data_IF_664455552763
#
_entry.id   IF_664455552763
#
_cell.length_a   1.000
_cell.length_b   1.000
_cell.length_c   1.000
_cell.angle_alpha   90.00
_cell.angle_beta   90.00
_cell.angle_gamma   90.00
#
_symmetry.space_group_name_H-M   'P 1'
#
loop_
_entity.id
_entity.type
_entity.pdbx_description
1 polymer ?
#
# COMPACT_ATOMS: atom_id res chain seq x y z
N UNK A 1 2.45 -17.01 2.83
CA UNK A 1 2.36 -15.65 3.33
C UNK A 1 3.35 -15.17 4.43
N UNK A 2 3.10 -13.99 4.86
CA UNK A 2 3.72 -13.69 6.14
C UNK A 2 3.80 -14.10 7.34
N UNK A 3 4.13 -12.94 8.81
CA UNK A 3 5.05 -12.54 8.45
C UNK A 3 6.19 -12.90 7.72
N UNK A 4 7.13 -11.57 7.63
CA UNK A 4 8.66 -12.09 7.42
C UNK A 4 9.43 -12.90 8.63
N UNK A 5 9.92 -13.04 8.33
CA UNK A 5 11.10 -14.02 9.43
C UNK A 5 11.08 -12.99 10.71
N UNK A 6 11.86 -11.51 10.59
CA UNK A 6 11.79 -10.51 11.42
C UNK A 6 10.67 -9.71 12.44
N UNK A 7 9.14 -10.56 11.29
CA UNK A 7 8.16 -10.23 12.42
C UNK A 7 7.36 -9.17 10.83
N UNK A 8 7.83 -8.40 10.24
CA UNK A 8 7.28 -7.45 9.38
C UNK A 8 6.50 -7.94 8.41
N UNK A 9 5.22 -6.64 8.29
CA UNK A 9 4.02 -7.50 7.44
C UNK A 9 4.31 -7.80 6.15
N UNK A 10 4.21 -9.12 5.61
CA UNK A 10 4.57 -8.85 4.18
C UNK A 10 3.17 -10.14 3.51
N UNK A 11 2.86 -10.30 2.46
CA UNK A 11 3.35 -8.99 1.31
C UNK A 11 2.70 -8.04 1.91
N UNK A 12 3.17 -6.51 0.99
CA UNK A 12 2.77 -5.18 1.14
C UNK A 12 1.65 -5.02 0.68
N UNK A 13 1.07 -5.38 -0.64
CA UNK A 13 -0.12 -5.79 -0.97
C UNK A 13 -0.77 -6.74 -1.64
N UNK A 14 -1.78 -7.00 -2.01
CA UNK A 14 -2.28 -8.02 -2.98
C UNK A 14 -2.66 -7.63 -4.28
N UNK A 15 -2.97 -8.33 -5.57
CA UNK A 15 -3.53 -8.11 -6.75
C UNK A 15 -4.36 -9.60 -7.44
N UNK A 16 -5.33 -8.96 -8.02
CA UNK A 16 -5.25 -10.49 -9.33
C UNK A 16 -4.66 -11.44 -9.57
N UNK A 17 -4.37 -12.85 -9.45
CA UNK A 17 -3.10 -13.55 -9.46
C UNK A 17 -3.27 -14.92 -10.47
N UNK A 18 -5.00 -15.12 -10.53
CA UNK A 18 -5.78 -16.00 -10.60
C UNK A 18 -6.14 -15.92 -12.09
N UNK A 19 -5.84 -16.80 -12.90
CA UNK A 19 -6.37 -17.19 -14.50
C UNK A 19 -6.04 -16.00 -14.86
N UNK A 20 -5.18 -15.16 -15.12
CA UNK A 20 -4.61 -13.98 -16.00
C UNK A 20 -4.39 -14.28 -17.39
N UNK A 21 -4.88 -13.91 -18.15
CA UNK A 21 -4.95 -13.91 -19.64
C UNK A 21 -3.89 -12.89 -20.04
N UNK A 22 -2.72 -13.53 -20.35
CA UNK A 22 -1.72 -12.98 -20.91
C UNK A 22 -0.92 -13.11 -21.77
N UNK A 23 -0.02 -12.63 -22.89
CA UNK A 23 0.74 -12.72 -24.33
C UNK A 23 1.50 -14.27 -23.71
N UNK A 24 1.64 -15.20 -24.86
CA UNK A 24 2.32 -16.29 -25.20
C UNK A 24 3.10 -15.99 -25.75
N UNK A 25 4.81 -16.15 -24.87
CA UNK A 25 5.75 -15.82 -26.33
C UNK A 25 5.71 -17.13 -27.48
N UNK A 26 5.97 -17.13 -28.53
CA UNK A 26 6.17 -17.68 -29.96
C UNK A 26 6.99 -18.32 -29.43
N UNK A 27 8.33 -18.73 -28.91
CA UNK A 27 8.87 -19.31 -28.61
C UNK A 27 9.23 -20.08 -28.32
N UNK A 28 7.86 -20.06 -27.14
CA UNK A 28 7.70 -21.03 -25.57
C UNK A 28 7.50 -22.30 -26.32
N UNK A 29 8.38 -23.12 -25.92
CA UNK A 29 8.61 -24.61 -26.24
C UNK A 29 7.61 -24.94 -24.93
N UNK A 30 7.52 -24.95 -24.12
CA UNK A 30 6.97 -25.56 -22.68
C UNK A 30 5.70 -24.67 -21.98
N UNK A 31 5.11 -24.00 -22.97
CA UNK A 31 4.07 -22.97 -22.06
C UNK A 31 3.23 -24.44 -20.94
N UNK A 32 2.91 -23.96 -19.68
CA UNK A 32 2.45 -24.33 -19.13
C UNK A 32 0.57 -23.98 -18.55
N UNK A 33 0.31 -22.88 -19.43
CA UNK A 33 -0.97 -22.21 -19.76
C UNK A 33 -2.23 -22.50 -19.85
N UNK A 34 -3.09 -22.14 -19.85
CA UNK A 34 -4.30 -22.63 -21.27
C UNK A 34 -4.67 -21.63 -21.64
N UNK A 35 -4.75 -21.94 -23.14
CA UNK A 35 -5.30 -21.04 -24.33
C UNK A 35 -6.59 -20.19 -23.68
N UNK A 36 -6.40 -18.77 -23.88
CA UNK A 36 -7.46 -17.67 -23.03
C UNK A 36 -7.96 -16.74 -23.78
N UNK A 37 -7.69 -16.66 -25.13
CA UNK A 37 -8.07 -15.78 -25.95
C UNK A 37 -7.63 -16.10 -27.63
N UNK A 38 -7.94 -15.14 -28.66
CA UNK A 38 -8.26 -15.47 -29.69
C UNK A 38 -6.85 -14.91 -30.41
N UNK A 39 -6.48 -16.03 -31.80
CA UNK A 39 -5.74 -15.57 -32.88
C UNK A 39 -4.11 -16.50 -32.25
N UNK A 40 -3.26 -16.79 -33.35
CA UNK A 40 -2.24 -17.59 -33.08
C UNK A 40 -1.19 -17.06 -34.30
N UNK A 41 0.40 -17.41 -32.96
CA UNK A 41 1.45 -17.31 -33.65
C UNK A 41 1.47 -18.15 -35.22
N UNK A 42 2.96 -17.71 -36.20
CA UNK A 42 3.11 -18.40 -37.19
C UNK A 42 3.11 -19.95 -37.04
N UNK A 43 3.58 -20.61 -35.86
CA UNK A 43 4.21 -21.48 -35.40
C UNK A 43 2.09 -22.95 -35.04
N UNK A 44 1.69 -21.77 -35.57
CA UNK A 44 0.45 -22.32 -34.76
C UNK A 44 0.10 -22.46 -33.41
N UNK A 45 0.88 -21.85 -32.77
CA UNK A 45 0.45 -21.50 -31.24
C UNK A 45 -1.07 -20.63 -30.47
N UNK A 46 -1.78 -20.55 -29.61
CA UNK A 46 -2.39 -19.18 -29.24
C UNK A 46 -1.17 -18.08 -29.15
N UNK A 47 -1.86 -17.07 -29.42
CA UNK A 47 -1.35 -15.57 -29.04
C UNK A 47 -1.21 -15.47 -27.46
N UNK A 48 -2.18 -15.94 -26.55
CA UNK A 48 -2.40 -15.33 -25.34
C UNK A 48 -2.80 -16.91 -24.42
N UNK A 49 -2.31 -16.74 -23.67
CA UNK A 49 -2.70 -18.09 -21.94
C UNK A 49 -2.56 -17.57 -20.52
N UNK A 50 -3.58 -17.92 -20.21
CA UNK A 50 -4.03 -18.18 -18.86
C UNK A 50 -3.00 -18.89 -17.52
N UNK A 51 -2.69 -18.07 -17.23
CA UNK A 51 -1.57 -18.96 -15.70
C UNK A 51 -2.02 -18.04 -14.66
N UNK A 52 -1.62 -18.82 -12.98
CA UNK A 52 -2.02 -18.20 -11.57
C UNK A 52 -0.66 -18.38 -10.69
N UNK A 53 -0.56 -17.61 -10.44
CA UNK A 53 0.74 -17.15 -9.90
C UNK A 53 1.21 -16.00 -8.86
N UNK A 54 1.88 -15.58 -7.83
CA UNK A 54 1.89 -14.45 -7.24
C UNK A 54 2.83 -13.57 -8.14
N UNK A 55 3.64 -14.08 -9.56
CA UNK A 55 4.21 -13.41 -10.89
C UNK A 55 3.41 -12.91 -11.38
N UNK A 56 1.76 -12.97 -11.50
CA UNK A 56 1.31 -12.41 -12.39
C UNK A 56 0.40 -11.32 -11.30
N UNK A 57 0.05 -11.61 -10.54
CA UNK A 57 -0.53 -10.63 -8.92
C UNK A 57 0.71 -9.76 -9.62
N UNK A 58 2.14 -9.71 -9.32
CA UNK A 58 3.25 -8.68 -9.33
C UNK A 58 2.88 -8.03 -10.47
N UNK A 59 2.44 -8.66 -11.93
CA UNK A 59 2.76 -7.64 -13.07
C UNK A 59 1.20 -6.90 -13.31
N UNK A 60 0.34 -7.33 -12.60
CA UNK A 60 -0.95 -6.30 -12.46
C UNK A 60 -0.80 -5.75 -11.36
N UNK A 61 0.12 -5.81 -10.41
CA UNK A 61 0.07 -4.57 -9.57
C UNK A 61 1.35 -3.44 -10.05
N UNK A 62 1.66 -3.77 -10.65
CA UNK A 62 3.15 -3.21 -11.79
C UNK A 62 2.46 -2.16 -12.43
N UNK A 63 1.71 -2.79 -13.26
CA UNK A 63 0.74 -2.28 -13.93
C UNK A 63 -0.03 -0.92 -13.41
N UNK A 64 -0.97 -1.48 -12.61
CA UNK A 64 -1.56 -0.50 -11.78
C UNK A 64 -0.53 0.81 -11.47
N UNK A 65 0.92 0.70 -10.38
CA UNK A 65 1.33 1.53 -9.91
C UNK A 65 2.08 2.07 -11.06
N UNK A 66 1.73 2.00 -12.59
CA UNK A 66 2.57 2.63 -13.61
C UNK A 66 1.39 3.78 -13.77
N UNK A 67 0.16 3.50 -13.92
CA UNK A 67 -0.99 4.17 -13.77
C UNK A 67 -0.84 5.29 -12.87
N UNK A 68 -0.67 4.64 -10.82
CA UNK A 68 -0.84 5.86 -10.37
C UNK A 68 0.52 6.64 -10.65
N UNK A 69 1.82 6.45 -10.55
CA UNK A 69 2.90 6.76 -11.16
C UNK A 69 2.35 8.22 -12.67
N UNK A 70 1.97 8.03 -13.25
CA UNK A 70 1.74 8.75 -14.38
C UNK A 70 0.56 10.11 -13.10
N UNK A 71 -0.77 9.61 -13.16
CA UNK A 71 -1.29 10.34 -12.01
C UNK A 71 -1.02 11.38 -11.69
N UNK A 72 -0.13 10.99 -10.82
CA UNK A 72 0.80 11.64 -10.01
C UNK A 72 1.62 12.67 -10.34
N UNK A 73 2.32 12.45 -11.42
CA UNK A 73 3.12 13.21 -12.52
C UNK A 73 2.24 14.36 -12.90
N UNK A 74 1.21 13.69 -13.38
CA UNK A 74 0.28 14.28 -14.95
C UNK A 74 -0.64 15.53 -14.06
N UNK A 75 -1.34 15.13 -12.91
CA UNK A 75 -2.22 15.47 -12.50
C UNK A 75 -2.32 16.30 -11.32
N UNK A 76 -1.23 15.28 -10.64
CA UNK A 76 -1.17 16.25 -9.18
C UNK A 76 -0.12 17.12 -8.96
N UNK A 77 1.44 16.86 -10.20
CA UNK A 77 2.19 17.67 -10.70
C UNK A 77 3.60 17.69 -9.89
N UNK A 78 3.53 16.00 -9.54
CA UNK A 78 4.74 15.31 -8.85
C UNK A 78 5.61 15.31 -9.71
N UNK A 79 6.69 16.15 -10.55
CA UNK A 79 7.16 15.53 -11.59
C UNK A 79 7.82 14.20 -11.35
N UNK A 80 8.61 13.99 -10.37
CA UNK A 80 9.78 12.51 -10.26
C UNK A 80 9.03 12.00 -8.83
N UNK A 81 8.04 11.45 -8.61
CA UNK A 81 7.93 10.62 -7.74
C UNK A 81 8.32 9.11 -6.91
N UNK A 82 8.72 9.70 -5.79
CA UNK A 82 9.84 8.73 -4.89
C UNK A 82 9.19 7.42 -4.96
N UNK A 83 10.13 6.04 -5.09
CA UNK A 83 9.37 4.89 -4.53
C UNK A 83 8.46 4.68 -3.38
N UNK A 84 8.59 5.60 -2.26
CA UNK A 84 8.20 5.20 -0.85
C UNK A 84 6.85 6.22 -1.33
N UNK A 85 6.75 7.62 -2.28
CA UNK A 85 5.20 7.36 -2.39
C UNK A 85 4.53 7.11 -2.53
N UNK A 86 4.85 6.51 -4.27
CA UNK A 86 4.18 5.59 -4.71
C UNK A 86 3.54 3.94 -4.04
N UNK A 87 4.69 3.93 -3.54
CA UNK A 87 4.02 2.72 -2.32
C UNK A 87 3.50 3.32 -1.13
N UNK A 88 3.75 4.25 -0.40
CA UNK A 88 2.48 4.72 0.50
C UNK A 88 1.04 5.18 -0.28
N UNK A 89 1.05 5.82 -1.64
CA UNK A 89 -0.36 5.85 -2.33
C UNK A 89 -1.01 4.62 -2.37
N UNK A 90 -0.35 3.62 -2.54
CA UNK A 90 -0.72 2.17 -3.74
C UNK A 90 -1.24 1.47 -2.36
N UNK A 91 -0.82 1.66 -0.47
CA UNK A 91 -1.23 1.27 0.30
C UNK A 91 -2.18 2.13 0.86
N UNK A 92 -2.44 3.05 1.29
CA UNK A 92 -3.04 4.56 1.73
C UNK A 92 -4.78 4.28 1.42
N UNK A 93 -4.71 3.36 0.40
CA UNK A 93 -6.08 3.00 0.05
C UNK A 93 -6.32 1.90 -0.90
N UNK A 94 -5.55 1.00 -0.17
CA UNK A 94 -5.84 -0.66 -0.37
C UNK A 94 -7.25 -1.30 0.38
N UNK A 95 -7.74 -1.96 -0.36
CA UNK A 95 -8.71 -2.38 -0.11
C UNK A 95 -8.70 -4.04 0.47
N UNK A 96 -9.01 -3.54 2.21
CA UNK A 96 -9.07 -4.84 2.73
C UNK A 96 -10.31 -6.08 2.53
N UNK A 97 -9.54 -7.45 2.33
CA UNK A 97 -10.46 -8.51 2.02
C UNK A 97 -11.25 -9.34 2.98
N UNK A 98 -12.32 -9.54 2.47
CA UNK A 98 -12.88 -10.31 3.34
C UNK A 98 -13.35 -9.65 4.89
N UNK A 99 -12.92 -10.15 6.08
CA UNK A 99 -12.78 -9.70 6.97
C UNK A 99 -12.25 -8.58 7.33
N UNK A 100 -12.73 -6.89 8.14
CA UNK A 100 -11.83 -6.04 8.76
C UNK A 100 -10.56 -6.98 9.67
N UNK A 101 -9.08 -6.87 8.82
CA UNK A 101 -8.04 -7.30 10.21
C UNK A 101 -6.92 -7.32 9.41
N UNK A 102 -7.14 -5.96 8.17
CA UNK A 102 -5.47 -5.57 7.96
C UNK A 102 -4.97 -4.71 9.27
N UNK A 103 -3.32 -4.63 9.14
CA UNK A 103 -2.57 -5.51 8.34
C UNK A 103 -2.51 -6.98 8.73
N UNK A 104 -2.75 -7.83 7.80
CA UNK A 104 -2.84 -9.56 8.22
C UNK A 104 -1.73 -9.98 7.50
N UNK A 105 -1.15 -11.32 7.58
CA UNK A 105 -0.01 -12.05 6.92
C UNK A 105 -0.21 -12.70 5.44
N UNK A 106 -2.19 -12.97 4.90
CA UNK A 106 -2.25 -12.99 3.85
C UNK A 106 -2.28 -11.84 2.88
N UNK A 107 -2.52 -10.58 2.71
CA UNK A 107 -2.93 -10.33 2.10
C UNK A 107 -2.32 -8.03 1.96
N UNK A 108 -1.45 -8.51 3.59
CA UNK A 108 -0.52 -7.53 3.78
C UNK A 108 -1.52 -6.51 4.29
N UNK A 109 -1.50 -5.27 3.55
CA UNK A 109 -2.46 -3.64 3.47
C UNK A 109 -3.69 -4.04 3.11
N UNK A 110 -3.82 -5.13 1.95
CA UNK A 110 -5.08 -5.09 1.35
C UNK A 110 -4.63 -5.42 0.01
N UNK A 111 -5.86 -5.54 -1.23
CA UNK A 111 -5.60 -5.28 -2.26
C UNK A 111 -5.45 -4.28 -2.84
N UNK A 112 -4.38 -3.57 -4.33
CA UNK A 112 -4.15 -2.67 -4.89
C UNK A 112 -5.31 -1.95 -5.22
N UNK A 113 -5.74 -1.04 -5.51
CA UNK A 113 -7.15 -0.60 -6.40
C UNK A 113 -6.25 1.24 -7.10
N UNK A 114 -6.47 1.05 -8.05
CA UNK A 114 -6.55 1.90 -8.90
C UNK A 114 -7.39 3.68 -8.38
N UNK A 115 -8.78 3.02 -8.99
CA UNK A 115 -9.82 4.02 -8.42
C UNK A 115 -9.88 4.99 -6.98
N UNK A 116 -10.04 3.68 -6.00
CA UNK A 116 -9.55 4.20 -4.85
C UNK A 116 -8.27 5.30 -4.00
N UNK A 117 -6.82 4.80 -4.95
CA UNK A 117 -5.87 5.90 -4.68
C UNK A 117 -5.48 6.66 -5.89
N UNK A 118 -6.55 7.47 -6.84
CA UNK A 118 -6.21 8.61 -7.77
C UNK A 118 -7.80 8.87 -7.29
N UNK A 119 -8.83 9.09 -7.16
CA UNK A 119 -10.38 9.20 -7.29
C UNK A 119 -10.91 8.79 -6.15
N UNK A 120 -10.04 8.93 -4.77
CA UNK A 120 -10.66 8.45 -3.54
C UNK A 120 -12.32 8.85 -3.45
N UNK A 121 -13.01 8.30 -2.82
CA UNK A 121 -14.72 9.27 -2.50
C UNK A 121 -14.98 8.12 -1.49
N UNK A 122 -15.79 8.90 -0.63
CA UNK A 122 -16.92 8.36 0.73
C UNK A 122 -18.40 8.71 0.00
N UNK A 123 -18.95 8.11 -0.62
CA UNK A 123 -20.16 7.61 -1.21
C UNK A 123 -20.32 8.88 -2.39
N UNK A 124 -20.74 9.60 -2.46
CA UNK A 124 -20.52 10.81 -3.55
C UNK A 124 -19.95 11.34 -3.31
N UNK A 125 -18.90 11.92 -1.75
CA UNK A 125 -17.69 12.68 -1.99
C UNK A 125 -16.66 12.64 -1.99
N UNK A 126 -16.12 13.09 -3.20
CA UNK A 126 -15.00 13.18 -3.33
C UNK A 126 -13.83 13.49 -2.47
N UNK A 127 -12.60 13.17 -1.76
CA UNK A 127 -11.72 13.03 -0.79
C UNK A 127 -10.83 13.91 -1.01
N UNK A 128 -9.97 14.26 -0.43
CA UNK A 128 -8.81 15.24 -0.48
C UNK A 128 -7.81 14.43 -0.10
N UNK A 129 -6.87 14.63 -1.25
CA UNK A 129 -4.93 13.86 -0.53
C UNK A 129 -4.12 14.75 -1.05
N UNK A 130 -3.40 14.64 -0.01
CA UNK A 130 -1.92 15.32 0.18
C UNK A 130 -0.85 14.07 0.45
N UNK A 131 -0.06 14.77 -0.57
CA UNK A 131 1.26 13.98 -0.74
C UNK A 131 2.58 14.50 -0.24
N UNK A 132 3.63 14.04 0.56
CA UNK A 132 4.86 14.57 0.59
C UNK A 132 5.78 13.56 0.17
N UNK A 133 6.57 14.27 -0.35
CA UNK A 133 7.63 13.89 -1.49
C UNK A 133 9.24 14.15 -1.64
N UNK A 134 10.29 13.08 -1.23
CA UNK A 134 11.51 13.60 -0.92
C UNK A 134 11.84 14.50 0.21
N UNK A 135 10.86 14.19 1.24
CA UNK A 135 11.08 14.67 2.33
C UNK A 135 12.48 13.86 3.16
N UNK A 136 13.23 14.41 3.64
CA UNK A 136 14.02 13.86 4.47
C UNK A 136 14.40 14.42 6.04
N UNK A 137 14.75 13.76 6.89
CA UNK A 137 14.78 13.63 8.53
C UNK A 137 15.82 13.08 8.78
N UNK A 138 16.40 14.01 10.15
CA UNK A 138 17.43 13.49 10.60
C UNK A 138 16.64 13.08 12.13
N UNK A 139 17.73 12.54 12.19
CA UNK A 139 17.84 11.88 13.99
C UNK A 139 17.00 12.92 15.19
N UNK A 140 16.13 12.98 16.04
CA UNK A 140 15.68 13.82 16.99
C UNK A 140 15.01 15.34 16.50
N UNK A 141 14.67 15.20 14.83
CA UNK A 141 13.59 15.89 14.06
C UNK A 141 12.18 15.43 13.67
N UNK A 142 11.49 15.76 13.06
CA UNK A 142 10.10 15.60 13.38
C UNK A 142 9.29 16.63 12.25
N UNK A 143 8.71 16.00 11.19
CA UNK A 143 7.96 16.83 10.53
C UNK A 143 6.93 16.89 10.89
N UNK A 144 5.92 18.20 11.07
CA UNK A 144 4.71 18.44 11.61
C UNK A 144 3.86 18.85 10.18
N UNK A 145 2.49 17.97 9.97
CA UNK A 145 2.02 18.60 9.49
C UNK A 145 0.25 19.05 10.17
N UNK A 146 -0.22 20.34 9.03
CA UNK A 146 -1.80 20.39 10.15
C UNK A 146 -2.68 20.05 9.04
N UNK A 147 -4.05 19.62 8.87
CA UNK A 147 -4.82 19.61 8.08
C UNK A 147 -6.59 20.35 8.67
N UNK A 148 -6.57 20.86 7.54
CA UNK A 148 -8.71 20.72 8.53
C UNK A 148 -8.88 20.00 7.23
N UNK A 149 -9.85 18.95 8.17
CA UNK A 149 -10.24 17.91 7.13
C UNK A 149 -11.47 17.44 8.16
N UNK A 150 -12.57 17.21 6.90
CA UNK A 150 -14.49 16.74 7.82
C UNK A 150 -14.05 15.28 8.22
N UNK A 151 -14.01 14.74 9.69
CA UNK A 151 -13.92 13.66 10.14
C UNK A 151 -15.29 13.13 10.05
N UNK A 152 -16.07 13.29 9.02
CA UNK A 152 -17.57 12.22 8.63
C UNK A 152 -16.96 11.71 7.38
N UNK A 153 -15.88 11.38 6.93
CA UNK A 153 -15.55 11.21 5.52
C UNK A 153 -14.34 10.12 5.68
N UNK A 154 -14.24 9.63 7.20
CA UNK A 154 -13.24 9.20 7.62
C UNK A 154 -11.53 9.84 7.31
N UNK A 155 -10.38 9.18 7.51
CA UNK A 155 -9.38 9.56 7.76
C UNK A 155 -8.22 8.22 6.97
N UNK A 156 -7.80 8.64 6.23
CA UNK A 156 -6.34 7.44 5.99
C UNK A 156 -4.89 8.16 5.94
N UNK A 157 -3.98 8.15 6.72
CA UNK A 157 -2.39 8.37 6.68
C UNK A 157 -1.60 7.41 6.35
N UNK A 158 -1.15 7.43 5.74
CA UNK A 158 0.33 6.21 5.31
C UNK A 158 1.43 7.07 5.17
N UNK A 159 2.53 6.70 6.13
CA UNK A 159 4.06 6.80 6.14
C UNK A 159 4.84 5.74 5.68
N UNK A 160 6.01 5.66 4.57
CA UNK A 160 6.73 4.74 3.79
C UNK A 160 8.15 5.23 3.56
N UNK A 161 8.91 5.03 4.20
CA UNK A 161 10.17 5.14 3.73
C UNK A 161 10.92 4.20 3.44
N UNK A 162 12.13 4.62 2.07
CA UNK A 162 13.27 3.49 1.71
C UNK A 162 14.17 3.47 2.75
N UNK A 163 14.23 2.26 3.83
CA UNK A 163 14.93 2.40 5.27
C UNK A 163 16.36 2.12 4.04
N UNK A 164 17.53 1.83 5.00
CA UNK A 164 18.69 1.33 4.85
C UNK A 164 18.44 -0.01 4.62
N UNK A 165 19.57 -0.57 4.14
CA UNK A 165 20.05 -1.99 3.89
C UNK A 165 20.71 -2.68 5.80
N UNK A 166 19.69 -3.14 6.32
CA UNK A 166 19.20 -4.09 7.21
C UNK A 166 20.33 -5.15 7.08
N UNK A 167 21.45 -5.48 8.05
CA UNK A 167 22.58 -6.46 8.26
C UNK A 167 22.00 -7.69 7.75
N UNK A 168 22.78 -8.10 6.15
CA UNK A 168 22.58 -9.67 5.53
C UNK A 168 23.87 -10.84 7.04
N UNK A 169 23.60 -10.45 8.09
CA UNK A 169 24.75 -11.56 8.83
C UNK A 169 23.89 -11.69 9.93
N UNK A 170 23.20 -11.14 10.42
CA UNK A 170 22.49 -11.48 11.89
C UNK A 170 21.51 -12.80 11.67
N UNK A 171 21.21 -13.08 12.43
CA UNK A 171 19.99 -14.31 12.40
C UNK A 171 18.77 -13.69 11.80
N UNK A 172 17.77 -14.72 11.48
CA UNK A 172 16.67 -14.28 10.14
C UNK A 172 15.65 -14.20 11.58
N UNK A 173 15.40 -13.72 12.13
CA UNK A 173 14.81 -13.34 12.82
C UNK A 173 15.02 -11.72 13.81
N UNK A 174 15.92 -11.10 13.57
CA UNK A 174 17.07 -9.96 13.64
C UNK A 174 15.58 -9.12 13.01
N UNK A 175 15.62 -7.85 13.79
CA UNK A 175 14.96 -6.49 13.27
C UNK A 175 15.81 -6.26 12.09
N UNK A 176 15.02 -6.23 10.73
CA UNK A 176 16.04 -5.25 9.88
C UNK A 176 15.72 -3.99 9.78
N UNK A 177 15.24 -3.12 10.25
CA UNK A 177 15.01 -2.07 10.36
C UNK A 177 15.84 -1.48 11.47
N UNK A 178 16.28 -0.30 10.17
CA UNK A 178 17.96 0.61 10.22
C UNK A 178 17.31 1.94 10.92
N UNK A 179 16.54 2.41 9.91
CA UNK A 179 15.91 3.76 10.71
C UNK A 179 14.52 3.88 11.25
N UNK A 180 14.50 3.91 12.59
CA UNK A 180 13.26 3.96 12.87
C UNK A 180 12.01 5.52 12.96
N UNK A 181 11.20 5.99 12.09
CA UNK A 181 10.37 6.99 12.32
C UNK A 181 9.02 6.41 12.44
N UNK A 182 8.49 7.44 13.32
CA UNK A 182 7.32 7.18 14.54
C UNK A 182 5.96 8.14 13.14
N UNK A 183 4.89 7.41 12.79
CA UNK A 183 3.70 8.34 12.78
C UNK A 183 2.75 8.38 13.89
N UNK A 184 2.61 10.10 14.18
CA UNK A 184 1.66 9.95 14.86
C UNK A 184 0.55 11.05 14.53
N UNK A 185 -0.51 10.72 14.82
CA UNK A 185 -2.15 11.52 14.68
C UNK A 185 -2.40 12.60 15.79
N UNK A 186 -2.64 13.41 15.92
CA UNK A 186 -3.47 14.06 17.51
C UNK A 186 -4.28 14.60 16.35
N UNK A 187 -5.62 14.21 17.36
CA UNK A 187 -7.05 14.82 16.89
C UNK A 187 -7.26 15.78 17.77
N UNK A 188 -8.54 16.37 17.39
CA UNK A 188 -8.69 17.79 18.08
C UNK A 188 -9.04 17.85 19.32
N UNK A 189 -9.93 16.72 19.81
CA UNK A 189 -10.02 16.04 21.41
C UNK A 189 -8.96 15.64 22.50
N UNK A 190 -7.54 15.81 21.68
CA UNK A 190 -6.23 15.62 22.30
C UNK A 190 -5.87 14.14 22.08
N UNK A 191 -6.52 13.27 21.88
CA UNK A 191 -6.36 11.60 21.13
C UNK A 191 -5.51 11.62 20.56
N UNK A 192 -5.08 10.71 20.69
CA UNK A 192 -3.55 10.49 20.21
C UNK A 192 -3.65 8.80 19.38
N UNK A 193 -3.39 8.82 18.24
CA UNK A 193 -2.97 7.68 17.12
C UNK A 193 -1.77 7.33 16.70
N UNK A 194 -1.19 6.28 16.78
CA UNK A 194 0.08 5.86 15.85
C UNK A 194 -0.05 4.48 15.57
N UNK A 195 1.05 4.73 14.44
CA UNK A 195 1.28 4.11 12.93
C UNK A 195 0.88 2.41 14.01
N UNK A 196 -0.14 1.48 12.89
CA UNK A 196 0.34 0.09 13.13
C UNK A 196 -0.80 -0.24 14.41
N UNK A 197 -1.05 0.83 14.97
CA UNK A 197 -1.97 0.41 16.17
C UNK A 197 -3.59 0.27 15.65
N UNK A 198 -3.56 -1.57 15.15
CA UNK A 198 -4.82 -1.89 14.95
C UNK A 198 -5.86 -2.84 15.46
N UNK A 199 -6.92 -2.45 15.16
CA UNK A 199 -7.87 -3.71 15.96
C UNK A 199 -9.15 -3.21 14.63
N UNK A 200 -9.60 -4.82 14.28
CA UNK A 200 -10.26 -4.57 13.16
C UNK A 200 -10.43 -4.08 11.97
N UNK A 201 -9.00 -3.69 11.47
CA UNK A 201 -8.66 -2.91 9.96
C UNK A 201 -8.73 -1.66 10.73
N UNK A 202 -9.24 -1.19 11.83
CA UNK A 202 -9.18 0.49 12.33
C UNK A 202 -7.89 0.95 13.47
N UNK A 203 -7.48 1.92 13.25
CA UNK A 203 -6.75 2.58 14.09
C UNK A 203 -7.49 2.54 15.68
N UNK A 204 -6.55 1.87 16.29
CA UNK A 204 -7.24 2.81 18.27
C UNK A 204 -6.58 3.18 18.45
N UNK A 205 -6.38 4.38 19.63
CA UNK A 205 -5.60 4.98 20.27
C UNK A 205 -4.78 4.47 21.48
N UNK A 206 -3.90 5.20 21.90
CA UNK A 206 -2.65 4.52 23.48
C UNK A 206 -2.20 3.13 23.22
N UNK A 207 -1.72 3.25 21.65
CA UNK A 207 -0.78 2.18 21.57
C UNK A 207 0.78 2.11 21.82
N UNK A 208 1.73 1.43 21.70
CA UNK A 208 2.81 1.84 21.30
C UNK A 208 3.57 1.63 20.18
N UNK A 209 4.18 2.68 19.76
CA UNK A 209 5.14 2.75 18.59
C UNK A 209 5.35 1.40 17.30
N UNK A 210 5.37 1.11 16.31
CA UNK A 210 5.76 0.44 15.67
C UNK A 210 7.43 0.28 15.50
N UNK A 211 8.14 -0.84 15.91
CA UNK A 211 9.78 -0.30 15.64
C UNK A 211 10.01 -1.14 14.83
N UNK A 212 9.48 -1.50 14.13
CA UNK A 212 9.64 -3.16 13.11
C UNK A 212 9.32 -2.85 11.62
N UNK A 213 8.60 -2.41 11.12
CA UNK A 213 8.15 -2.04 10.24
C UNK A 213 8.63 -0.84 9.04
N UNK A 214 8.80 -0.25 8.21
CA UNK A 214 8.77 1.13 7.44
C UNK A 214 7.70 1.11 6.66
N UNK A 215 6.78 1.13 7.20
CA UNK A 215 5.57 1.24 6.60
C UNK A 215 5.02 1.82 8.28
N UNK A 216 4.14 2.70 8.03
CA UNK A 216 3.23 2.79 8.94
C UNK A 216 1.65 3.37 8.24
N UNK A 217 0.64 3.39 8.88
CA UNK A 217 -0.27 3.77 8.91
C UNK A 217 -1.58 3.80 9.81
N UNK A 218 -2.77 5.04 9.63
CA UNK A 218 -4.05 5.07 10.30
C UNK A 218 -4.70 5.25 9.95
N UNK A 219 -5.52 4.53 9.94
CA UNK A 219 -7.11 4.23 9.33
C UNK A 219 -8.39 4.71 10.27
N UNK A 220 -9.02 5.62 10.07
CA UNK A 220 -10.05 6.10 10.87
C UNK A 220 -11.65 5.88 10.38
N UNK A 221 -12.49 5.34 10.69
CA UNK A 221 -13.57 5.22 10.29
C UNK A 221 -14.03 6.66 10.16
N UNK A 222 -15.34 7.02 9.46
CA UNK A 222 -16.21 7.77 9.10
C UNK A 222 -16.50 8.55 10.75
N UNK A 223 -16.53 9.55 11.08
CA UNK A 223 -17.37 9.79 12.30
C UNK A 223 -16.30 9.22 13.82
N UNK A 224 -15.33 8.94 14.04
CA UNK A 224 -14.71 8.24 14.86
C UNK A 224 -14.27 9.62 15.57
N UNK A 225 -13.45 10.56 14.82
CA UNK A 225 -12.97 12.26 15.19
C UNK A 225 -14.26 13.06 15.65
N UNK A 226 -14.54 13.57 16.71
CA UNK A 226 -15.09 14.68 17.13
C UNK A 226 -14.57 16.28 16.24
N UNK A 227 -15.20 16.82 15.28
CA UNK A 227 -15.28 17.96 15.21
C UNK A 227 -14.55 19.17 16.22
N UNK A 228 -13.53 20.05 16.36
CA UNK A 228 -13.03 20.98 16.69
C UNK A 228 -14.49 21.55 17.27
N UNK A 229 -14.93 22.34 18.50
CA UNK A 229 -15.31 23.31 18.78
C UNK A 229 -17.16 22.90 19.06
N UNK A 230 -17.50 22.00 19.46
CA UNK A 230 -18.59 21.52 19.97
C UNK A 230 -18.29 21.09 21.63
#
# INVERSE_FOLDING_TARGET
QGPSLDGRVKPDLVAPGVNICSGRSEEATTAIGASCGTGTHANGDPLYMSLSGSSQATAVAGGTVSLIREFIREEVGITSPTASLLKAASINRAVDLGTADIPNSAEGWGQISLDSTILPTDGSTQLQTFHDNSRVLDAGFSALYAFDVDPSHGLDITLVWSDEAGSAQDTQSQKRLVNDLDLTLYAPDGTIYKGNVFVNGFSVPNGASDDLNNVERIRLAPGTIAPSGT
#
